data_IF_116884487974
#
_entry.id   IF_116884487974
#
_cell.length_a   1.000
_cell.length_b   1.000
_cell.length_c   1.000
_cell.angle_alpha   90.00
_cell.angle_beta   90.00
_cell.angle_gamma   90.00
#
_symmetry.space_group_name_H-M   'P 1'
#
loop_
_entity.id
_entity.type
_entity.pdbx_description
1 polymer ?
#
# COMPACT_ATOMS: atom_id res chain seq x y z
N UNK A 1 -14.72 11.86 4.52
CA UNK A 1 -13.62 11.12 4.34
C UNK A 1 -12.38 11.30 5.89
N UNK A 2 -12.43 10.21 6.92
CA UNK A 2 -11.09 10.55 7.95
C UNK A 2 -10.29 9.80 7.41
N UNK A 3 -9.36 10.72 6.96
CA UNK A 3 -7.97 10.02 6.35
C UNK A 3 -7.51 9.66 7.94
N UNK A 4 -7.22 8.46 8.31
CA UNK A 4 -6.62 7.83 9.31
C UNK A 4 -5.03 8.40 9.15
N UNK A 5 -5.23 9.52 9.36
CA UNK A 5 -3.65 10.27 9.96
C UNK A 5 -3.27 9.16 11.13
N UNK A 6 -1.54 8.81 11.41
CA UNK A 6 -0.92 8.91 12.48
C UNK A 6 -1.17 9.93 13.61
N UNK A 7 -1.90 10.19 14.39
CA UNK A 7 -2.17 11.25 15.02
C UNK A 7 -0.94 10.30 16.43
N UNK A 8 0.08 10.98 16.42
CA UNK A 8 1.10 10.27 17.00
C UNK A 8 2.60 10.71 17.50
N UNK A 9 2.91 11.99 16.39
CA UNK A 9 3.82 12.53 16.60
C UNK A 9 3.60 13.97 17.60
N UNK A 10 3.63 13.83 18.85
CA UNK A 10 3.59 15.10 19.63
C UNK A 10 5.07 15.63 19.22
N UNK A 11 5.56 16.73 18.98
CA UNK A 11 6.26 17.73 18.61
C UNK A 11 6.88 18.14 19.74
N UNK A 12 8.28 17.50 20.34
CA UNK A 12 9.25 17.93 21.41
C UNK A 12 9.61 19.06 21.37
N UNK A 13 9.19 20.26 20.85
CA UNK A 13 9.29 21.34 21.50
C UNK A 13 9.16 22.25 22.28
N UNK A 14 8.00 21.74 23.08
CA UNK A 14 7.10 22.44 24.31
C UNK A 14 7.67 21.50 25.23
N UNK A 15 8.95 21.57 26.17
CA UNK A 15 9.14 21.84 27.30
C UNK A 15 10.81 22.12 27.92
N UNK A 16 11.04 23.77 27.80
CA UNK A 16 12.44 24.15 27.98
C UNK A 16 12.01 24.66 29.60
N UNK A 17 12.08 24.29 30.77
CA UNK A 17 12.39 25.02 31.74
C UNK A 17 12.95 23.82 32.73
N UNK A 18 13.85 24.04 32.89
CA UNK A 18 15.00 24.03 34.19
C UNK A 18 14.94 21.96 35.16
N UNK A 19 16.86 21.82 34.67
CA UNK A 19 17.28 21.90 36.27
C UNK A 19 18.83 21.46 36.02
N UNK A 20 19.48 22.63 36.26
CA UNK A 20 20.93 22.49 36.82
C UNK A 20 21.09 20.93 37.87
N UNK A 21 21.75 19.54 37.70
CA UNK A 21 22.35 19.53 39.17
C UNK A 21 24.13 18.71 38.26
N UNK A 22 25.18 19.51 38.56
CA UNK A 22 26.43 19.14 38.80
C UNK A 22 27.01 17.43 38.83
N UNK A 23 27.94 17.60 38.25
CA UNK A 23 29.43 16.68 37.67
C UNK A 23 29.19 15.90 39.60
N UNK A 24 29.78 14.41 38.97
CA UNK A 24 30.61 13.65 39.79
C UNK A 24 31.32 12.47 39.72
N UNK A 25 32.16 12.56 39.32
CA UNK A 25 33.21 12.10 39.32
C UNK A 25 33.43 10.69 40.12
N UNK A 26 33.60 9.35 40.03
CA UNK A 26 34.12 8.67 40.93
C UNK A 26 35.17 7.92 40.55
N UNK A 27 36.23 8.10 40.92
CA UNK A 27 37.63 7.43 41.07
C UNK A 27 37.32 6.26 41.49
N UNK A 28 37.88 4.69 41.09
CA UNK A 28 38.45 3.93 42.11
C UNK A 28 39.76 3.70 42.19
N UNK A 29 40.50 3.66 43.06
CA UNK A 29 41.88 3.66 42.95
C UNK A 29 42.40 2.37 43.32
N UNK A 30 43.80 1.89 43.50
CA UNK A 30 44.25 0.44 44.00
C UNK A 30 44.09 -0.74 43.02
N UNK A 31 45.32 -1.54 42.90
CA UNK A 31 46.66 -1.79 43.09
C UNK A 31 47.43 -1.97 42.10
N UNK A 32 48.91 -2.04 42.30
CA UNK A 32 49.99 -1.98 41.43
C UNK A 32 50.39 -3.75 41.89
N UNK A 33 51.68 -3.91 41.17
CA UNK A 33 52.69 -4.91 41.35
C UNK A 33 52.28 -6.53 40.48
N UNK A 34 53.68 -6.94 39.51
CA UNK A 34 54.61 -6.99 39.98
C UNK A 34 55.04 -6.96 38.27
N UNK A 35 56.46 -6.62 37.47
CA UNK A 35 57.76 -6.23 37.07
C UNK A 35 58.41 -7.76 36.68
N UNK A 36 58.99 -8.28 35.42
CA UNK A 36 59.65 -7.91 34.63
C UNK A 36 60.65 -9.30 34.64
N UNK A 37 60.07 -9.95 33.45
CA UNK A 37 61.52 -10.72 33.16
C UNK A 37 61.50 -10.69 31.54
N UNK A 38 62.68 -10.16 31.36
CA UNK A 38 63.49 -9.89 30.17
C UNK A 38 63.86 -11.07 28.87
N UNK A 39 63.48 -11.23 28.05
CA UNK A 39 64.89 -11.35 26.56
C UNK A 39 65.41 -12.25 26.29
N UNK A 40 65.32 -13.03 25.35
CA UNK A 40 66.21 -13.67 24.90
C UNK A 40 65.61 -15.05 23.85
N UNK A 41 65.15 -15.37 22.77
CA UNK A 41 65.49 -16.49 21.62
C UNK A 41 65.16 -15.86 19.88
N UNK A 42 66.09 -15.47 19.28
CA UNK A 42 65.99 -15.01 18.60
C UNK A 42 67.19 -16.32 18.08
N UNK A 43 66.76 -16.32 16.44
CA UNK A 43 67.34 -17.22 14.98
C UNK A 43 66.97 -18.33 14.62
N UNK A 44 66.09 -19.10 13.83
CA UNK A 44 65.80 -19.82 13.06
C UNK A 44 64.66 -19.53 12.51
N UNK A 45 64.07 -18.62 11.73
CA UNK A 45 62.62 -18.57 10.91
C UNK A 45 62.44 -17.63 10.36
N UNK A 46 63.78 -16.98 9.39
CA UNK A 46 63.94 -16.15 8.27
C UNK A 46 64.55 -16.13 6.92
N UNK A 47 63.47 -17.42 6.80
CA UNK A 47 63.52 -17.80 5.33
C UNK A 47 62.48 -18.52 4.91
N UNK A 48 61.01 -18.34 5.37
CA UNK A 48 59.69 -18.86 4.90
C UNK A 48 58.60 -17.48 4.94
N UNK A 49 58.91 -16.55 4.28
CA UNK A 49 58.24 -15.29 4.44
C UNK A 49 58.12 -14.56 2.96
N UNK A 50 57.62 -15.51 1.84
CA UNK A 50 57.53 -15.06 0.48
C UNK A 50 56.62 -16.11 -0.17
N UNK A 51 54.98 -15.82 0.82
CA UNK A 51 54.25 -16.24 0.05
C UNK A 51 53.40 -14.80 -0.40
N UNK A 52 52.67 -14.22 -1.76
CA UNK A 52 51.92 -13.59 -1.75
C UNK A 52 50.51 -13.58 -1.01
N UNK A 53 50.56 -13.19 0.20
CA UNK A 53 48.87 -12.67 0.96
C UNK A 53 47.94 -13.04 -0.57
N UNK A 54 47.30 -13.23 -0.63
CA UNK A 54 45.69 -13.20 -1.49
C UNK A 54 45.00 -12.30 -0.30
N UNK A 55 45.32 -11.28 -0.53
CA UNK A 55 44.14 -10.36 0.39
C UNK A 55 42.37 -11.05 -0.13
N UNK A 56 41.52 -11.64 0.96
CA UNK A 56 40.49 -11.63 0.68
C UNK A 56 39.85 -9.98 -0.30
N UNK A 57 39.49 -9.92 -0.97
CA UNK A 57 38.63 -8.67 -1.67
C UNK A 57 37.65 -9.47 -0.51
N UNK A 58 37.39 -8.91 0.64
CA UNK A 58 36.08 -8.65 1.34
C UNK A 58 35.04 -8.18 0.12
N UNK A 59 34.25 -9.28 -0.67
CA UNK A 59 32.92 -8.52 -1.33
C UNK A 59 32.40 -8.03 -0.52
N UNK A 60 31.98 -6.82 -0.73
CA UNK A 60 31.34 -5.90 0.02
C UNK A 60 29.95 -6.85 -0.48
N UNK A 61 29.47 -6.66 0.35
CA UNK A 61 27.77 -7.31 0.36
C UNK A 61 27.23 -5.92 0.12
N UNK A 62 26.37 -5.79 -1.83
CA UNK A 62 25.40 -4.59 -1.46
C UNK A 62 24.56 -4.99 -0.92
N UNK A 63 24.03 -3.75 0.04
CA UNK A 63 22.66 -4.36 0.87
C UNK A 63 21.19 -4.10 0.04
N UNK A 64 20.34 -5.16 0.29
CA UNK A 64 19.46 -5.30 0.03
C UNK A 64 18.53 -4.31 -1.06
N UNK A 65 17.99 -4.13 -1.99
CA UNK A 65 17.48 -2.43 -2.23
C UNK A 65 16.07 -2.67 -1.08
N UNK A 66 15.68 -1.89 -0.31
CA UNK A 66 15.14 -0.40 0.25
C UNK A 66 14.14 -0.22 -0.21
N UNK A 67 12.71 -0.57 -0.21
CA UNK A 67 11.85 0.03 -1.00
C UNK A 67 11.57 1.61 -0.18
N UNK A 68 10.93 1.76 0.89
CA UNK A 68 10.34 2.53 1.81
C UNK A 68 11.15 3.64 1.89
N UNK A 69 10.70 4.74 1.54
CA UNK A 69 11.17 6.06 1.28
C UNK A 69 12.24 6.61 0.35
N UNK A 70 12.62 5.24 -0.77
CA UNK A 70 13.25 5.44 -1.62
C UNK A 70 12.67 6.34 -2.97
N UNK A 71 13.48 6.70 -3.50
CA UNK A 71 13.47 7.70 -4.63
C UNK A 71 13.19 7.37 -5.96
N UNK A 72 12.42 7.83 -6.88
CA UNK A 72 12.79 7.35 -8.58
C UNK A 72 14.06 7.00 -9.07
N UNK A 73 15.06 7.76 -8.28
CA UNK A 73 16.42 7.63 -8.93
C UNK A 73 17.36 6.52 -8.35
N UNK A 74 16.51 6.23 -6.93
CA UNK A 74 17.47 4.80 -6.18
C UNK A 74 16.85 3.75 -6.86
N UNK A 75 15.49 3.86 -7.11
CA UNK A 75 14.94 2.53 -7.72
C UNK A 75 15.71 2.15 -9.18
N UNK A 76 15.72 3.48 -10.14
CA UNK A 76 16.40 3.09 -11.64
C UNK A 76 17.78 2.74 -11.04
N UNK A 77 18.39 3.86 -10.35
CA UNK A 77 19.48 2.83 -10.00
C UNK A 77 19.81 1.08 -9.44
N UNK A 78 18.94 1.20 -8.75
CA UNK A 78 18.99 -0.27 -8.53
C UNK A 78 18.88 -1.14 -9.51
N UNK A 79 18.00 -1.04 -10.40
CA UNK A 79 17.39 -2.05 -11.67
C UNK A 79 18.79 -2.03 -12.58
N UNK A 80 19.65 -0.81 -12.70
CA UNK A 80 20.69 -0.51 -13.48
C UNK A 80 21.77 -1.25 -12.23
N UNK A 81 21.68 -1.80 -11.63
CA UNK A 81 22.75 -2.16 -11.08
C UNK A 81 22.55 -3.91 -10.81
N UNK A 82 21.23 -4.42 -11.05
CA UNK A 82 20.52 -5.86 -10.98
C UNK A 82 20.23 -5.81 -9.16
N UNK A 83 20.05 -5.25 -8.58
CA UNK A 83 19.38 -5.14 -7.30
C UNK A 83 18.21 -5.43 -7.18
N UNK A 84 17.28 -4.75 -8.00
CA UNK A 84 15.73 -5.29 -8.28
C UNK A 84 15.09 -5.17 -9.86
N UNK A 85 14.13 -5.76 -10.01
CA UNK A 85 13.49 -6.41 -11.52
C UNK A 85 12.39 -5.39 -11.47
N UNK A 86 11.66 -5.01 -12.85
CA UNK A 86 10.42 -4.12 -12.66
C UNK A 86 9.40 -5.11 -11.86
N UNK A 87 9.38 -6.37 -12.31
CA UNK A 87 8.06 -7.53 -11.35
C UNK A 87 8.73 -7.70 -9.94
N UNK A 88 9.95 -7.85 -9.51
CA UNK A 88 10.25 -7.76 -8.44
C UNK A 88 9.52 -6.51 -7.57
N UNK A 89 9.86 -5.03 -8.38
CA UNK A 89 9.45 -4.06 -7.66
C UNK A 89 8.18 -3.75 -7.02
N UNK A 90 7.25 -3.92 -8.27
CA UNK A 90 5.94 -4.31 -8.61
C UNK A 90 5.30 -5.18 -7.13
N UNK A 91 5.91 -6.18 -7.05
CA UNK A 91 5.68 -7.50 -5.96
C UNK A 91 5.89 -6.77 -4.47
N UNK A 92 6.66 -6.05 -4.71
CA UNK A 92 7.19 -5.33 -3.32
C UNK A 92 5.73 -3.89 -3.00
N UNK A 93 5.39 -3.49 -3.60
CA UNK A 93 4.43 -2.90 -3.54
C UNK A 93 2.94 -3.76 -3.22
N UNK A 94 2.90 -4.44 -4.04
CA UNK A 94 1.53 -5.60 -3.48
C UNK A 94 1.89 -6.14 -1.94
N UNK A 95 2.85 -6.59 -1.71
CA UNK A 95 3.21 -7.05 -0.71
C UNK A 95 3.00 -5.96 0.71
N UNK A 96 3.24 -5.03 0.19
CA UNK A 96 2.79 -3.51 1.77
C UNK A 96 1.64 -3.41 1.20
N UNK A 97 0.69 -3.46 0.43
CA UNK A 97 -0.73 -3.57 -0.16
C UNK A 97 -1.07 -4.50 0.96
N UNK A 98 -0.89 -5.58 0.78
CA UNK A 98 -1.13 -7.05 1.70
C UNK A 98 -1.23 -6.90 2.80
N UNK A 99 0.03 -6.03 3.66
CA UNK A 99 0.30 -5.80 5.09
C UNK A 99 -0.65 -4.59 5.57
N UNK A 100 -0.87 -3.40 4.65
CA UNK A 100 -1.16 -2.70 5.57
C UNK A 100 -2.77 -1.45 4.57
N UNK A 101 -3.18 -2.05 3.62
CA UNK A 101 -4.39 -1.66 2.99
C UNK A 101 -5.40 -2.07 3.44
N UNK A 102 -5.51 -2.65 4.74
CA UNK A 102 -6.88 -3.32 5.19
C UNK A 102 -7.41 -2.14 6.14
N UNK A 103 -8.58 -2.39 6.41
CA UNK A 103 -10.22 -1.43 7.36
C UNK A 103 -9.34 -0.65 8.50
N UNK A 104 -9.51 0.55 8.47
CA UNK A 104 -8.86 1.79 9.66
C UNK A 104 -9.61 2.64 10.05
N UNK A 105 -11.02 1.87 9.90
CA UNK A 105 -12.31 2.63 10.33
C UNK A 105 -13.44 1.86 10.96
N UNK A 106 -13.79 2.28 12.43
CA UNK A 106 -14.99 1.59 12.47
C UNK A 106 -16.53 2.24 12.64
N UNK A 107 -17.84 1.91 13.04
CA UNK A 107 -18.89 2.54 12.57
C UNK A 107 -19.22 3.13 13.51
N UNK A 108 -20.08 4.67 13.32
CA UNK A 108 -20.13 5.36 14.44
C UNK A 108 -21.45 5.21 14.60
N UNK A 109 -22.54 4.25 15.90
CA UNK A 109 -23.80 4.00 15.26
C UNK A 109 -24.56 5.26 16.62
N UNK A 110 -25.68 4.99 16.64
CA UNK A 110 -26.83 5.59 17.80
C UNK A 110 -26.61 5.32 19.14
N UNK A 111 -26.33 3.69 19.43
CA UNK A 111 -26.20 3.53 20.44
C UNK A 111 -24.98 3.00 20.98
N UNK A 112 -24.23 2.31 20.22
CA UNK A 112 -22.56 1.96 19.87
C UNK A 112 -22.50 0.34 20.40
N UNK A 113 -23.70 -0.25 19.58
CA UNK A 113 -24.14 -1.40 19.93
C UNK A 113 -22.98 -2.16 18.62
N UNK A 114 -22.21 -3.36 19.07
CA UNK A 114 -21.81 -4.14 17.82
C UNK A 114 -22.52 -4.57 16.36
N UNK A 115 -22.11 -4.54 15.17
CA UNK A 115 -22.65 -5.15 14.20
C UNK A 115 -22.46 -6.45 14.04
N UNK A 116 -23.18 -7.11 13.27
CA UNK A 116 -22.67 -8.50 12.84
C UNK A 116 -21.20 -8.37 11.78
N UNK A 117 -20.83 -9.73 11.81
CA UNK A 117 -19.63 -10.06 10.76
C UNK A 117 -19.84 -10.02 9.73
N UNK A 118 -19.37 -9.18 8.57
CA UNK A 118 -19.52 -8.90 7.11
C UNK A 118 -18.20 -9.12 6.31
N UNK A 119 -18.41 -10.06 5.27
CA UNK A 119 -17.53 -10.24 4.34
C UNK A 119 -17.18 -8.92 3.20
N UNK A 120 -16.14 -8.48 3.60
CA UNK A 120 -15.51 -7.83 2.13
C UNK A 120 -14.98 -8.26 1.08
N UNK A 121 -15.09 -7.10 0.11
CA UNK A 121 -14.20 -7.34 -1.29
C UNK A 121 -12.51 -7.78 -0.97
N UNK A 122 -12.27 -8.67 -2.21
CA UNK A 122 -11.03 -9.11 -1.91
C UNK A 122 -9.92 -8.01 -2.15
N UNK A 123 -8.89 -8.26 -1.76
CA UNK A 123 -7.90 -7.00 -2.10
C UNK A 123 -6.75 -7.56 -1.94
N UNK A 124 -5.90 -7.64 -2.67
CA UNK A 124 -4.44 -8.19 -2.03
C UNK A 124 -4.23 -9.49 -2.02
N UNK A 125 -5.53 -10.59 -2.43
CA UNK A 125 -5.32 -11.90 -2.17
C UNK A 125 -6.10 -12.19 -0.99
N UNK A 126 -6.59 -10.99 -0.51
CA UNK A 126 -7.18 -11.87 0.69
C UNK A 126 -8.68 -10.79 1.03
N UNK A 127 -9.41 -11.32 1.41
CA UNK A 127 -11.33 -10.42 1.66
C UNK A 127 -10.69 -9.37 3.06
N UNK A 128 -11.42 -8.39 2.62
CA UNK A 128 -11.11 -6.96 3.79
C UNK A 128 -11.93 -7.72 5.36
N UNK A 129 -11.34 -7.63 6.16
CA UNK A 129 -12.01 -7.92 7.96
C UNK A 129 -12.54 -6.46 7.83
N UNK A 130 -13.76 -6.07 8.59
CA UNK A 130 -14.42 -5.27 8.87
C UNK A 130 -14.66 -5.33 10.40
N UNK A 131 -14.17 -4.59 11.32
CA UNK A 131 -14.59 -4.24 12.97
C UNK A 131 -16.02 -4.19 13.20
N UNK A 132 -15.97 -5.46 13.70
CA UNK A 132 -17.99 -5.25 14.45
C UNK A 132 -17.97 -4.21 16.02
N UNK A 133 -17.02 -4.17 16.58
CA UNK A 133 -17.20 -2.73 17.27
C UNK A 133 -17.53 -1.58 16.86
N UNK A 134 -18.00 -0.79 17.39
CA UNK A 134 -18.97 0.38 17.21
C UNK A 134 -18.77 1.58 17.94
N UNK A 135 -18.96 2.93 17.69
CA UNK A 135 -18.67 3.97 18.41
C UNK A 135 -20.34 4.48 18.82
N UNK A 136 -20.49 4.65 19.93
CA UNK A 136 -21.79 5.51 20.25
C UNK A 136 -21.89 7.18 19.66
N UNK A 137 -22.52 7.20 19.18
CA UNK A 137 -22.70 9.03 18.44
C UNK A 137 -22.32 9.94 19.91
N UNK A 138 -23.26 9.76 20.82
CA UNK A 138 -23.18 10.55 21.98
C UNK A 138 -21.95 10.52 22.44
N UNK A 139 -20.89 9.54 22.66
CA UNK A 139 -19.10 9.48 22.87
C UNK A 139 -18.34 10.42 21.69
N UNK A 140 -19.07 10.98 20.78
CA UNK A 140 -18.30 11.84 20.02
C UNK A 140 -18.63 13.11 19.86
N UNK A 141 -20.01 13.31 19.81
CA UNK A 141 -21.10 14.12 20.00
C UNK A 141 -21.60 15.32 21.31
N UNK A 142 -20.64 16.13 22.07
CA UNK A 142 -21.23 16.70 22.79
C UNK A 142 -23.06 16.70 22.88
N UNK A 143 -24.00 17.10 23.71
CA UNK A 143 -25.48 17.82 23.24
C UNK A 143 -26.05 16.48 22.24
N UNK A 144 -25.59 15.27 22.17
CA UNK A 144 -26.25 14.64 21.44
C UNK A 144 -27.77 14.54 21.46
N UNK A 145 -28.01 14.38 22.45
CA UNK A 145 -29.50 14.28 22.76
C UNK A 145 -30.14 15.37 22.12
N UNK A 146 -29.74 16.88 22.21
CA UNK A 146 -30.28 18.02 22.14
C UNK A 146 -30.13 18.32 20.37
N UNK A 147 -29.73 17.69 19.63
CA UNK A 147 -29.49 17.54 18.38
C UNK A 147 -30.80 17.39 17.72
N UNK A 148 -31.16 18.84 16.76
CA UNK A 148 -32.35 18.60 15.98
C UNK A 148 -31.90 19.40 14.63
N UNK A 149 -32.06 18.39 13.93
CA UNK A 149 -31.85 18.63 12.61
C UNK A 149 -32.03 17.98 11.41
N UNK A 150 -30.80 17.43 10.57
CA UNK A 150 -31.24 16.71 9.35
C UNK A 150 -30.94 14.57 10.25
N UNK A 151 -31.65 14.04 9.94
CA UNK A 151 -31.29 12.44 10.41
C UNK A 151 -29.36 12.57 10.34
N UNK A 152 -28.90 12.00 11.59
CA UNK A 152 -27.86 11.83 11.14
C UNK A 152 -27.34 10.12 10.33
N UNK A 153 -26.48 9.97 9.31
CA UNK A 153 -26.16 9.19 8.40
C UNK A 153 -25.18 8.02 9.64
N UNK A 154 -26.15 7.17 10.46
CA UNK A 154 -25.16 6.22 10.97
C UNK A 154 -24.60 5.07 10.33
N UNK A 155 -23.36 5.32 11.16
CA UNK A 155 -22.70 4.11 10.14
C UNK A 155 -23.61 2.38 10.41
N UNK A 156 -23.37 1.52 9.25
CA UNK A 156 -23.64 0.26 9.14
C UNK A 156 -23.01 -0.13 8.16
N UNK A 157 -23.05 -2.02 8.14
CA UNK A 157 -22.65 -2.70 7.25
C UNK A 157 -23.70 -2.41 6.13
N UNK A 158 -23.71 -2.86 4.49
CA UNK A 158 -24.17 -2.51 3.28
C UNK A 158 -23.54 -3.16 2.73
N UNK A 159 -24.44 -4.30 1.72
CA UNK A 159 -24.42 -4.93 0.41
C UNK A 159 -23.63 -3.81 -0.82
N UNK A 160 -22.80 -4.25 -1.23
CA UNK A 160 -22.31 -3.12 -2.08
C UNK A 160 -23.65 -3.42 -3.43
N UNK A 161 -23.72 -2.09 -4.35
CA UNK A 161 -24.02 -2.45 -5.50
C UNK A 161 -24.02 -2.91 -6.60
N UNK A 162 -22.74 -3.02 -6.42
CA UNK A 162 -21.57 -3.40 -7.72
C UNK A 162 -21.21 -4.85 -7.87
N UNK A 163 -21.09 -5.46 -6.33
CA UNK A 163 -21.60 -6.93 -5.90
C UNK A 163 -22.22 -6.98 -4.90
N UNK A 164 -23.52 -7.75 -4.61
CA UNK A 164 -24.14 -8.11 -3.81
C UNK A 164 -24.04 -9.21 -2.46
N UNK A 165 -22.79 -10.06 -2.86
CA UNK A 165 -21.82 -10.93 -1.75
C UNK A 165 -21.28 -10.48 -1.38
N UNK A 166 -20.75 -9.24 -1.40
CA UNK A 166 -19.78 -8.52 -0.43
C UNK A 166 -21.07 -7.25 0.05
N UNK A 167 -20.21 -6.57 1.49
CA UNK A 167 -20.59 -5.37 2.67
C UNK A 167 -19.43 -4.34 2.02
N UNK A 168 -19.71 -3.16 2.60
CA UNK A 168 -18.54 -2.17 3.11
C UNK A 168 -19.57 -1.40 4.08
N UNK A 169 -18.99 -0.65 4.80
CA UNK A 169 -18.78 0.38 5.49
C UNK A 169 -19.69 1.85 5.01
N UNK A 170 -21.18 2.07 5.25
CA UNK A 170 -21.67 3.00 4.92
C UNK A 170 -22.14 4.28 5.85
N UNK A 171 -22.08 5.14 5.61
CA UNK A 171 -22.51 6.46 7.13
C UNK A 171 -21.45 7.33 7.45
N UNK A 172 -22.01 7.05 8.76
CA UNK A 172 -20.89 7.95 9.77
C UNK A 172 -19.63 6.97 10.53
N UNK A 173 -18.59 6.97 10.35
CA UNK A 173 -17.34 6.30 10.79
C UNK A 173 -15.82 7.13 11.50
N UNK A 174 -15.40 6.53 11.97
CA UNK A 174 -14.18 6.76 12.84
C UNK A 174 -12.87 5.82 12.49
N UNK A 175 -12.03 7.07 12.70
CA UNK A 175 -10.39 6.54 12.59
C UNK A 175 -10.45 5.23 13.89
N UNK A 176 -9.96 4.18 13.74
CA UNK A 176 -8.91 3.71 15.05
C UNK A 176 -7.63 3.68 14.70
N UNK A 177 -7.64 4.20 16.46
CA UNK A 177 -6.05 4.62 16.55
C UNK A 177 -4.94 3.52 16.68
N UNK A 178 -4.19 3.76 16.09
CA UNK A 178 -2.99 2.49 15.81
C UNK A 178 -3.53 1.34 14.65
N UNK A 179 -4.46 1.80 13.99
CA UNK A 179 -5.36 0.61 13.31
C UNK A 179 -3.91 -0.37 12.74
N UNK A 180 -2.55 0.38 12.11
CA UNK A 180 -1.47 -0.39 11.66
C UNK A 180 -2.46 -0.87 9.66
N UNK A 181 -3.57 -0.37 9.48
CA UNK A 181 -3.92 -0.34 8.28
C UNK A 181 -4.54 1.26 7.76
N UNK A 182 -4.38 1.56 6.21
CA UNK A 182 -4.44 2.54 5.60
C UNK A 182 -5.61 2.88 5.11
N UNK A 183 -5.89 1.85 4.26
CA UNK A 183 -7.33 2.09 3.35
C UNK A 183 -7.20 3.16 2.26
N UNK A 184 -6.16 3.24 1.71
CA UNK A 184 -5.45 4.12 0.63
C UNK A 184 -5.73 3.38 -0.57
N UNK A 185 -5.70 2.44 -0.83
CA UNK A 185 -6.00 2.09 -2.42
C UNK A 185 -7.62 0.83 -2.37
N UNK A 186 -8.20 1.75 -3.38
CA UNK A 186 -9.78 1.03 -3.53
C UNK A 186 -9.28 -0.54 -4.23
N UNK A 187 -8.86 -0.09 -5.64
CA UNK A 187 -8.38 -1.82 -6.29
C UNK A 187 -6.61 -1.75 -6.64
N UNK A 188 -6.28 -3.04 -7.21
CA UNK A 188 -5.81 -3.66 -7.17
C UNK A 188 -5.00 -4.08 -8.79
N UNK A 189 -4.33 -3.75 -9.81
CA UNK A 189 -4.05 -3.95 -10.98
C UNK A 189 -3.56 -5.72 -10.87
N UNK A 190 -4.35 -6.98 -10.28
CA UNK A 190 -3.91 -8.27 -9.89
C UNK A 190 -5.24 -8.65 -10.87
N UNK A 191 -5.01 -9.44 -11.28
CA UNK A 191 -5.70 -10.38 -12.55
C UNK A 191 -6.74 -11.24 -11.47
N UNK A 192 -7.73 -10.93 -11.84
CA UNK A 192 -9.57 -11.71 -11.09
C UNK A 192 -9.85 -10.51 -9.87
N UNK A 193 -8.91 -9.61 -9.79
CA UNK A 193 -8.96 -8.35 -8.51
C UNK A 193 -9.41 -7.26 -9.04
N UNK A 194 -9.21 -6.88 -10.42
CA UNK A 194 -8.72 -5.53 -11.03
C UNK A 194 -10.17 -5.34 -11.80
N UNK A 195 -11.28 -6.02 -11.48
CA UNK A 195 -12.53 -5.70 -11.65
C UNK A 195 -13.29 -6.29 -11.25
N UNK A 196 -14.60 -6.24 -10.84
CA UNK A 196 -15.73 -6.78 -10.26
C UNK A 196 -16.80 -7.22 -11.59
N UNK A 197 -16.98 -6.53 -12.96
CA UNK A 197 -17.49 -7.08 -13.83
C UNK A 197 -16.92 -8.87 -14.26
N UNK A 198 -15.40 -8.40 -14.47
CA UNK A 198 -14.56 -9.49 -14.53
C UNK A 198 -14.03 -10.15 -13.86
N UNK A 199 -14.62 -10.34 -12.80
CA UNK A 199 -13.85 -11.07 -11.57
C UNK A 199 -13.11 -12.05 -11.54
N UNK A 200 -12.39 -12.44 -10.76
CA UNK A 200 -12.13 -14.25 -10.58
C UNK A 200 -11.44 -14.63 -12.03
N UNK A 201 -12.11 -15.87 -12.48
CA UNK A 201 -11.37 -16.63 -13.18
C UNK A 201 -12.37 -15.98 -14.76
N UNK A 202 -12.59 -14.85 -14.35
CA UNK A 202 -13.15 -14.20 -15.96
C UNK A 202 -12.17 -13.14 -16.69
N UNK A 203 -10.98 -13.23 -15.35
CA UNK A 203 -10.02 -12.07 -16.20
C UNK A 203 -8.61 -13.02 -15.70
N UNK A 204 -9.26 -14.57 -16.16
CA UNK A 204 -8.06 -15.17 -16.44
C UNK A 204 -7.62 -15.23 -17.00
N UNK A 205 -5.70 -15.13 -17.36
CA UNK A 205 -4.66 -14.91 -18.64
C UNK A 205 -5.17 -15.60 -19.52
N UNK A 206 -5.01 -15.31 -21.21
CA UNK A 206 -5.63 -15.79 -22.52
C UNK A 206 -4.65 -17.22 -22.62
N UNK A 207 -3.68 -17.48 -21.94
CA UNK A 207 -3.10 -18.50 -22.19
C UNK A 207 -3.43 -19.30 -21.45
N UNK A 208 -4.49 -18.92 -20.64
CA UNK A 208 -5.30 -20.21 -19.89
C UNK A 208 -6.98 -21.02 -20.46
N UNK A 209 -6.44 -20.93 -21.66
CA UNK A 209 -7.62 -21.24 -22.92
C UNK A 209 -9.21 -20.29 -22.50
N UNK A 210 -9.87 -20.58 -22.85
CA UNK A 210 -11.51 -19.84 -23.06
C UNK A 210 -11.69 -19.62 -21.15
N UNK A 211 -12.84 -18.26 -21.34
CA UNK A 211 -13.14 -18.18 -20.15
C UNK A 211 -14.57 -18.84 -19.97
N UNK A 212 -14.98 -19.03 -18.95
CA UNK A 212 -15.42 -19.65 -18.05
C UNK A 212 -17.28 -19.96 -18.98
N UNK A 213 -18.08 -20.27 -18.62
CA UNK A 213 -19.17 -20.28 -19.02
C UNK A 213 -19.73 -19.19 -18.01
N UNK A 214 -20.69 -18.44 -18.70
CA UNK A 214 -21.24 -17.02 -17.72
C UNK A 214 -20.35 -15.63 -17.01
N UNK A 215 -19.27 -15.66 -17.77
CA UNK A 215 -18.27 -14.54 -17.97
C UNK A 215 -19.13 -13.63 -19.05
N UNK A 216 -18.83 -12.78 -18.34
CA UNK A 216 -19.60 -11.48 -19.53
C UNK A 216 -18.44 -11.35 -20.88
N UNK A 217 -18.90 -11.08 -21.83
CA UNK A 217 -18.65 -10.80 -23.11
C UNK A 217 -17.43 -9.87 -23.57
N UNK A 218 -17.34 -8.97 -22.48
CA UNK A 218 -16.52 -7.46 -22.67
C UNK A 218 -15.54 -8.07 -21.73
N UNK A 219 -15.61 -9.27 -20.83
CA UNK A 219 -14.17 -9.47 -19.86
C UNK A 219 -12.94 -10.73 -21.47
N UNK A 220 -13.54 -11.29 -22.77
CA UNK A 220 -12.19 -11.54 -23.07
C UNK A 220 -11.64 -10.22 -23.77
N UNK A 221 -12.31 -9.05 -23.98
CA UNK A 221 -11.38 -8.15 -24.71
C UNK A 221 -10.41 -7.45 -23.46
N UNK A 222 -11.18 -7.29 -22.28
CA UNK A 222 -10.56 -6.90 -20.96
C UNK A 222 -9.26 -7.34 -20.62
N UNK A 223 -9.49 -8.85 -20.85
CA UNK A 223 -8.64 -9.77 -20.03
C UNK A 223 -7.06 -9.81 -21.02
N UNK A 224 -7.23 -9.21 -22.24
CA UNK A 224 -6.39 -9.19 -22.86
C UNK A 224 -4.86 -8.03 -22.94
N UNK A 225 -5.69 -7.35 -22.04
CA UNK A 225 -4.36 -6.32 -21.10
C UNK A 225 -3.22 -6.65 -20.47
N UNK A 226 -2.57 -6.92 -19.60
CA UNK A 226 -1.69 -7.03 -19.13
C UNK A 226 -2.28 -6.36 -17.82
N UNK A 227 -1.91 -7.21 -16.52
CA UNK A 227 -1.79 -6.86 -14.83
C UNK A 227 -0.75 -6.34 -14.76
N UNK A 228 -0.79 -5.44 -13.68
CA UNK A 228 0.75 -4.89 -13.25
C UNK A 228 2.14 -5.57 -13.01
N UNK A 229 1.63 -7.22 -13.12
CA UNK A 229 3.23 -7.95 -12.52
C UNK A 229 3.07 -8.43 -14.32
N UNK A 230 2.23 -8.59 -15.21
CA UNK A 230 2.52 -9.18 -16.34
C UNK A 230 3.29 -7.92 -17.38
N UNK A 231 2.88 -6.85 -16.77
CA UNK A 231 3.39 -5.16 -17.61
C UNK A 231 4.98 -5.20 -17.35
N UNK A 232 5.21 -5.58 -15.74
CA UNK A 232 6.11 -5.23 -15.16
C UNK A 232 6.96 -6.03 -15.68
N UNK A 233 7.06 -7.84 -15.91
CA UNK A 233 7.53 -8.44 -16.64
C UNK A 233 7.92 -8.19 -17.96
N UNK A 234 6.71 -7.88 -18.80
CA UNK A 234 7.49 -7.22 -20.24
C UNK A 234 8.23 -5.95 -20.18
N UNK A 235 8.45 -5.17 -19.17
CA UNK A 235 9.36 -3.89 -18.87
C UNK A 235 10.63 -4.79 -18.92
N UNK A 236 10.69 -5.57 -17.85
CA UNK A 236 11.70 -6.47 -17.58
C UNK A 236 12.40 -7.24 -18.75
N UNK A 237 11.76 -8.05 -20.01
CA UNK A 237 12.09 -8.62 -21.27
C UNK A 237 12.28 -7.80 -22.25
N UNK A 238 11.81 -6.41 -21.82
CA UNK A 238 12.48 -5.77 -23.26
C UNK A 238 13.63 -4.93 -23.03
N UNK A 239 13.54 -4.18 -21.53
CA UNK A 239 14.85 -3.13 -21.71
C UNK A 239 15.99 -4.05 -20.82
N UNK A 240 15.81 -5.12 -19.67
CA UNK A 240 15.97 -5.64 -18.26
C UNK A 240 16.69 -4.44 -17.39
N UNK A 241 18.06 -4.48 -17.33
CA UNK A 241 19.01 -3.50 -16.55
C UNK A 241 19.33 -2.00 -17.14
N UNK A 242 19.22 -1.78 -18.84
CA UNK A 242 19.82 -1.07 -19.50
C UNK A 242 18.68 -0.05 -20.16
N UNK A 243 17.68 0.22 -18.95
CA UNK A 243 16.54 1.26 -20.05
C UNK A 243 16.82 2.45 -20.56
N UNK A 244 15.76 3.31 -21.53
CA UNK A 244 16.26 4.62 -22.06
C UNK A 244 15.75 5.40 -21.15
N UNK A 245 16.26 6.04 -20.13
CA UNK A 245 15.38 6.82 -19.47
C UNK A 245 15.21 8.16 -19.35
N UNK A 246 15.77 8.53 -20.69
CA UNK A 246 15.96 10.19 -21.68
C UNK A 246 14.42 9.98 -21.87
N UNK A 247 13.94 8.92 -22.75
CA UNK A 247 12.64 8.41 -22.68
C UNK A 247 11.62 7.79 -22.29
N UNK A 248 11.90 7.12 -21.25
CA UNK A 248 11.19 6.39 -19.90
C UNK A 248 11.58 6.60 -18.79
N UNK A 249 11.80 8.29 -18.31
CA UNK A 249 11.78 8.60 -17.05
C UNK A 249 11.03 8.43 -16.00
N UNK A 250 9.90 7.62 -15.77
CA UNK A 250 8.94 6.70 -14.82
C UNK A 250 9.26 4.94 -15.08
N UNK A 251 10.37 4.66 -15.96
CA UNK A 251 10.36 2.99 -16.29
C UNK A 251 10.42 2.11 -15.30
N UNK A 252 9.16 1.55 -15.21
CA UNK A 252 8.90 0.58 -13.99
C UNK A 252 8.67 0.94 -12.72
N UNK A 253 8.26 2.44 -12.56
CA UNK A 253 7.89 2.97 -11.41
C UNK A 253 5.96 2.65 -11.10
N UNK A 254 5.47 2.04 -10.30
CA UNK A 254 4.39 1.79 -10.03
C UNK A 254 3.87 3.12 -9.53
N UNK A 255 2.79 3.19 -10.20
CA UNK A 255 1.80 4.54 -9.85
C UNK A 255 0.63 4.08 -9.61
N UNK A 256 0.13 4.86 -8.90
CA UNK A 256 -0.92 4.69 -8.14
C UNK A 256 -1.85 5.93 -8.91
N UNK A 257 -3.25 5.99 -8.86
CA UNK A 257 -4.13 7.04 -9.36
C UNK A 257 -5.32 7.04 -9.06
N UNK A 258 -5.69 8.04 -8.28
CA UNK A 258 -7.26 8.95 -7.77
C UNK A 258 -7.87 8.17 -8.80
N UNK A 259 -9.08 7.06 -7.96
CA UNK A 259 -9.81 6.88 -9.21
C UNK A 259 -11.16 7.98 -9.81
N UNK A 260 -10.64 8.73 -10.00
CA UNK A 260 -11.81 9.87 -11.06
C UNK A 260 -10.66 9.84 -12.36
N UNK A 261 -9.29 9.41 -12.32
CA UNK A 261 -8.43 8.93 -13.78
C UNK A 261 -8.84 7.56 -14.38
N UNK A 262 -9.36 7.63 -15.10
CA UNK A 262 -9.30 6.58 -15.98
C UNK A 262 -8.45 5.60 -16.39
N UNK A 263 -7.98 4.38 -16.45
CA UNK A 263 -6.72 3.78 -16.69
C UNK A 263 -7.45 2.16 -17.08
N UNK A 264 -7.58 2.08 -18.61
CA UNK A 264 -8.01 0.99 -19.10
C UNK A 264 -7.82 -0.12 -18.96
N UNK A 265 -6.89 -0.85 -17.89
CA UNK A 265 -6.78 -2.02 -17.42
C UNK A 265 -7.21 -2.61 -16.08
N UNK A 266 -7.78 -0.99 -15.26
CA UNK A 266 -7.86 -1.38 -13.67
C UNK A 266 -9.66 -0.61 -13.59
N UNK A 267 -10.46 -1.17 -12.73
CA UNK A 267 -11.48 -0.45 -12.70
C UNK A 267 -11.20 0.81 -11.99
N UNK A 268 -11.75 1.87 -12.18
CA UNK A 268 -12.36 3.18 -12.03
C UNK A 268 -13.77 3.38 -11.98
N UNK A 269 -14.42 3.91 -11.21
CA UNK A 269 -15.81 4.55 -10.62
C UNK A 269 -15.77 5.94 -10.22
N UNK A 270 -14.90 6.39 -10.13
CA UNK A 270 -15.49 7.88 -9.32
C UNK A 270 -15.40 7.49 -8.28
N UNK A 271 -15.12 6.64 -7.40
CA UNK A 271 -15.45 6.43 -6.11
C UNK A 271 -17.18 5.94 -5.91
N UNK A 272 -17.49 5.92 -7.25
CA UNK A 272 -19.10 5.14 -6.50
C UNK A 272 -19.15 3.60 -6.42
N UNK A 273 -20.21 3.00 -5.67
CA UNK A 273 -20.61 1.70 -6.12
C UNK A 273 -21.75 1.48 -6.69
N UNK A 274 -21.33 1.30 -8.02
CA UNK A 274 -22.27 0.98 -8.98
C UNK A 274 -22.37 -0.34 -9.51
N UNK A 275 -23.31 -0.83 -10.39
CA UNK A 275 -22.82 -2.08 -11.02
C UNK A 275 -23.17 -1.79 -12.50
N UNK A 276 -21.93 -1.06 -13.42
CA UNK A 276 -21.70 -0.89 -14.12
C UNK A 276 -21.27 -2.29 -14.85
N UNK A 277 -22.03 -2.08 -16.23
CA UNK A 277 -22.11 -3.19 -17.44
C UNK A 277 -20.61 -3.37 -17.92
N UNK A 278 -19.61 -2.49 -17.97
CA UNK A 278 -18.37 -2.58 -17.52
C UNK A 278 -17.38 -1.47 -16.63
N UNK A 279 -17.22 -2.20 -15.13
CA UNK A 279 -16.37 -0.95 -14.53
C UNK A 279 -14.99 -0.86 -14.84
N UNK A 280 -14.46 -0.76 -15.81
CA UNK A 280 -13.32 -0.50 -16.34
C UNK A 280 -13.23 0.65 -17.88
N UNK A 281 -12.72 1.73 -17.47
CA UNK A 281 -12.67 2.33 -18.63
C UNK A 281 -12.50 1.71 -19.98
N UNK A 282 -13.03 1.81 -21.23
CA UNK A 282 -12.10 1.66 -22.18
C UNK A 282 -10.94 1.82 -22.97
N UNK A 283 -10.66 3.48 -22.35
CA UNK A 283 -9.28 4.12 -22.37
C UNK A 283 -8.69 4.70 -21.72
N UNK A 284 -7.41 4.81 -21.44
CA UNK A 284 -6.63 5.80 -20.15
C UNK A 284 -7.17 7.44 -20.56
N UNK A 285 -7.20 7.78 -19.77
CA UNK A 285 -7.24 9.32 -19.53
C UNK A 285 -6.10 9.60 -19.80
N UNK A 286 -5.90 10.77 -20.50
CA UNK A 286 -4.82 11.56 -20.82
C UNK A 286 -3.47 11.85 -19.83
N UNK A 287 -3.65 12.47 -18.49
CA UNK A 287 -2.76 12.19 -18.20
C UNK A 287 -1.90 10.80 -17.59
N UNK A 288 -3.34 9.99 -17.52
CA UNK A 288 -2.97 8.47 -17.28
C UNK A 288 -1.62 7.55 -18.29
N UNK A 289 -2.12 8.22 -19.52
CA UNK A 289 -1.77 7.69 -20.77
C UNK A 289 -0.25 8.32 -20.88
N UNK A 290 -0.10 9.60 -20.86
CA UNK A 290 1.27 10.38 -20.76
C UNK A 290 2.58 9.68 -19.86
N UNK A 291 1.63 9.24 -18.38
CA UNK A 291 2.97 8.44 -17.56
C UNK A 291 3.25 7.12 -18.04
N UNK A 292 2.19 6.25 -18.64
CA UNK A 292 2.32 4.95 -19.37
C UNK A 292 3.27 5.22 -20.66
N UNK A 293 3.48 6.05 -21.57
CA UNK A 293 4.32 6.31 -22.15
C UNK A 293 5.78 6.52 -21.66
N UNK A 294 6.05 7.31 -20.63
CA UNK A 294 6.84 7.41 -20.20
C UNK A 294 7.56 6.00 -18.82
N UNK A 295 6.73 5.24 -19.27
CA UNK A 295 7.57 3.33 -18.57
C UNK A 295 6.81 3.54 -17.58
N UNK A 296 5.58 4.69 -16.91
CA UNK A 296 5.10 3.97 -15.37
C UNK A 296 4.32 2.81 -15.61
N UNK A 297 4.13 2.32 -14.61
CA UNK A 297 3.22 0.87 -14.34
C UNK A 297 2.01 1.12 -13.53
N UNK A 298 0.91 1.40 -13.91
CA UNK A 298 -0.80 1.35 -12.83
C UNK A 298 -0.43 0.15 -12.33
N UNK A 299 -0.51 0.41 -11.00
CA UNK A 299 -0.51 -0.70 -10.19
C UNK A 299 -1.77 -0.78 -9.72
N UNK A 300 -2.37 0.13 -8.91
CA UNK A 300 -3.35 0.65 -8.24
C UNK A 300 -4.09 1.80 -8.36
N UNK A 301 -5.41 1.54 -7.88
CA UNK A 301 -6.21 3.18 -7.68
C UNK A 301 -6.84 3.17 -6.41
N UNK A 302 -6.44 4.35 -5.73
CA UNK A 302 -6.31 5.09 -4.87
C UNK A 302 -8.00 5.37 -4.55
N UNK A 303 -8.33 5.27 -3.33
CA UNK A 303 -9.67 5.04 -2.63
C UNK A 303 -10.32 7.05 -2.97
N UNK A 304 -11.44 6.98 -3.08
CA UNK A 304 -12.11 7.96 -3.84
C UNK A 304 -13.07 8.11 -2.66
N UNK A 305 -13.63 9.79 -2.04
CA UNK A 305 -14.80 9.57 -1.24
C UNK A 305 -16.11 9.43 -2.60
N UNK A 306 -17.19 8.45 -2.30
CA UNK A 306 -18.12 8.45 -3.46
C UNK A 306 -18.72 10.31 -3.48
N UNK A 307 -19.24 10.91 -4.61
CA UNK A 307 -19.66 11.95 -4.96
C UNK A 307 -21.40 12.44 -4.55
N UNK A 308 -21.82 11.06 -3.75
CA UNK A 308 -23.33 11.19 -4.01
C UNK A 308 -24.13 11.17 -5.06
N UNK A 309 -22.96 10.40 -6.71
CA UNK A 309 -23.90 9.77 -7.84
C UNK A 309 -25.01 8.58 -7.37
N UNK A 310 -24.04 7.85 -6.51
CA UNK A 310 -24.66 6.74 -5.98
C UNK A 310 -25.62 6.96 -4.88
N UNK A 311 -26.76 7.69 -4.76
CA UNK A 311 -27.70 7.69 -4.13
C UNK A 311 -28.98 6.58 -4.01
N UNK A 312 -28.62 6.02 -2.38
CA UNK A 312 -29.58 4.98 -2.01
C UNK A 312 -30.86 6.14 -2.28
N UNK A 313 -31.91 5.88 -2.38
CA UNK A 313 -33.19 6.59 -2.76
C UNK A 313 -33.17 7.53 -1.27
N UNK A 314 -33.44 8.75 -1.65
CA UNK A 314 -33.89 9.19 -0.33
C UNK A 314 -34.71 8.92 0.87
N UNK A 315 -34.74 8.72 1.87
CA UNK A 315 -35.57 8.22 2.31
C UNK A 315 -37.08 8.84 2.52
N UNK A 316 -38.19 8.02 2.29
CA UNK A 316 -39.15 9.23 2.18
C UNK A 316 -39.53 9.79 3.15
N UNK A 317 -40.04 11.02 2.56
CA UNK A 317 -39.50 12.48 3.52
C UNK A 317 -38.94 13.32 3.51
N UNK A 318 -37.47 13.21 3.28
CA UNK A 318 -36.57 14.46 3.73
C UNK A 318 -36.42 15.46 2.15
N UNK A 319 -36.85 16.41 2.22
CA UNK A 319 -36.81 17.00 1.00
C UNK A 319 -35.50 17.15 0.27
N UNK A 320 -34.87 17.53 -0.83
CA UNK A 320 -33.86 17.56 -1.70
C UNK A 320 -32.70 18.59 -1.07
#
# INVERSE_FOLDING_TARGET
MIFCYPTGLEDPLMNHFGRRFTMSESRNPFRKITQRFQVILASLLASLLLSPTLTPVLGQETAPFQLVEATIEDIHNAIKTDQITCQALVQLYINRAKAYNGVCTQLITGDGASVSPARGVVSAGAPLEFPTETVAASSLYPDFDEYVGTPLDFGRMEATLSDPSVQQQYGMRVGIPNAGQLNALETLNIRGERSVTCKGTFDAHPSTGPLPAGAPEVCEDFRQRPDALERAAELDAQYGNDPDLENLPLYCIPFSFKNWYDAKDIRGTGGNDVNFAMDVPPTDSVPVAQVREKGAIVYAIATASNNRISLSPTPAGVPP
#
